data_IF_494483753409
#
_entry.id   IF_494483753409
#
_cell.length_a   1.000
_cell.length_b   1.000
_cell.length_c   1.000
_cell.angle_alpha   90.00
_cell.angle_beta   90.00
_cell.angle_gamma   90.00
#
_symmetry.space_group_name_H-M   'P 1'
#
loop_
_entity.id
_entity.type
_entity.pdbx_description
1 polymer ?
#
# COMPACT_ATOMS: atom_id res chain seq x y z
N UNK A 1 1.74 -3.75 11.06
CA UNK A 1 0.80 -3.60 9.80
C UNK A 1 1.88 -3.63 8.59
N UNK A 2 1.08 -4.12 7.57
CA UNK A 2 1.77 -4.29 6.10
C UNK A 2 2.10 -3.11 5.54
N UNK A 3 3.64 -3.34 5.32
CA UNK A 3 2.90 -2.05 3.46
C UNK A 3 2.38 -2.49 3.23
N UNK A 4 1.10 -1.32 2.56
CA UNK A 4 0.22 -1.45 1.48
C UNK A 4 0.96 -2.10 0.32
N UNK A 5 1.32 -3.48 0.08
CA UNK A 5 1.53 -4.20 -1.31
C UNK A 5 0.11 -4.24 -2.64
N UNK A 6 0.58 -3.22 -3.19
CA UNK A 6 -0.67 -3.71 -4.26
C UNK A 6 -0.18 -4.62 -5.19
N UNK A 7 -1.22 -5.26 -5.63
CA UNK A 7 -0.79 -6.04 -7.24
C UNK A 7 -1.72 -5.36 -8.12
N UNK A 8 -0.71 -5.00 -9.19
CA UNK A 8 -1.28 -4.42 -10.44
C UNK A 8 -1.17 -5.55 -11.66
N UNK A 9 -2.22 -5.25 -12.17
CA UNK A 9 -2.32 -6.29 -13.13
C UNK A 9 -2.90 -5.48 -14.41
N UNK A 10 -1.41 -5.48 -15.46
CA UNK A 10 -2.22 -4.20 -16.62
C UNK A 10 -1.31 -4.90 -17.62
N UNK A 11 -1.52 -5.33 -18.78
CA UNK A 11 -0.86 -5.61 -20.28
C UNK A 11 -0.21 -4.12 -20.57
N UNK A 12 -0.57 -3.24 -20.72
CA UNK A 12 -0.15 -1.65 -21.22
C UNK A 12 1.18 -1.23 -20.44
N UNK A 13 2.43 -1.23 -20.85
CA UNK A 13 3.85 -1.21 -20.47
C UNK A 13 3.81 0.63 -19.83
N UNK A 14 2.99 1.35 -20.89
CA UNK A 14 2.72 3.05 -20.81
C UNK A 14 1.80 3.20 -19.58
N UNK A 15 0.95 2.62 -19.92
CA UNK A 15 -0.12 2.58 -18.28
C UNK A 15 0.25 2.16 -17.41
N UNK A 16 0.79 0.57 -17.23
CA UNK A 16 1.25 0.21 -15.99
C UNK A 16 2.57 0.65 -15.06
N UNK A 17 3.75 1.33 -15.91
CA UNK A 17 4.71 1.79 -15.67
C UNK A 17 3.68 3.35 -14.92
N UNK A 18 2.97 4.50 -15.60
CA UNK A 18 2.59 5.10 -14.57
C UNK A 18 1.88 5.12 -13.21
N UNK A 19 1.17 4.28 -13.38
CA UNK A 19 0.69 3.70 -12.22
C UNK A 19 1.72 3.12 -10.95
N UNK A 20 2.57 2.55 -11.33
CA UNK A 20 3.13 2.51 -10.58
C UNK A 20 4.35 3.30 -9.94
N UNK A 21 5.03 4.30 -10.83
CA UNK A 21 5.61 5.28 -10.31
C UNK A 21 4.49 6.45 -9.66
N UNK A 22 3.28 6.58 -10.10
CA UNK A 22 2.55 6.97 -9.37
C UNK A 22 1.88 6.75 -7.81
N UNK A 23 1.63 5.43 -7.69
CA UNK A 23 1.35 4.52 -6.63
C UNK A 23 2.90 4.58 -5.41
N UNK A 24 4.12 4.28 -6.07
CA UNK A 24 4.72 4.44 -5.08
C UNK A 24 5.35 6.15 -4.86
N UNK A 25 5.07 7.23 -5.13
CA UNK A 25 4.88 8.59 -5.09
C UNK A 25 4.31 8.50 -3.63
N UNK A 26 3.17 7.94 -3.70
CA UNK A 26 2.37 8.00 -2.38
C UNK A 26 2.83 6.93 -1.60
N UNK A 27 3.52 6.54 -1.84
CA UNK A 27 4.17 5.08 -0.39
C UNK A 27 3.56 4.18 -0.49
N UNK A 28 3.14 3.26 -1.53
CA UNK A 28 3.04 2.12 -2.08
C UNK A 28 3.63 1.09 -2.46
N UNK A 29 3.81 0.00 -1.83
CA UNK A 29 4.61 -0.82 -2.64
C UNK A 29 3.65 -1.24 -4.18
N UNK A 30 4.26 -1.69 -4.92
CA UNK A 30 3.38 -1.93 -6.52
C UNK A 30 4.44 -3.40 -7.08
N UNK A 31 3.64 -4.33 -6.85
CA UNK A 31 3.89 -5.42 -7.59
C UNK A 31 3.10 -5.53 -8.98
N UNK A 32 4.04 -5.54 -10.02
CA UNK A 32 3.40 -5.66 -11.56
C UNK A 32 3.46 -6.91 -12.08
N UNK A 33 2.28 -7.39 -12.63
CA UNK A 33 2.35 -8.06 -13.89
C UNK A 33 1.32 -7.82 -14.98
N UNK A 34 1.60 -8.55 -15.77
CA UNK A 34 0.81 -7.99 -17.27
C UNK A 34 -0.15 -9.20 -17.68
N UNK A 35 -0.41 -10.26 -17.01
CA UNK A 35 -1.12 -11.24 -17.39
C UNK A 35 -2.19 -12.38 -16.23
N UNK A 36 -3.35 -12.40 -16.69
CA UNK A 36 -4.30 -13.18 -15.41
C UNK A 36 -3.93 -14.46 -14.89
N UNK A 37 -2.67 -14.92 -15.63
CA UNK A 37 -1.94 -16.06 -15.36
C UNK A 37 -1.03 -15.96 -14.32
N UNK A 38 0.29 -14.76 -14.20
CA UNK A 38 0.87 -14.87 -13.41
C UNK A 38 0.36 -13.78 -12.27
N UNK A 39 -0.42 -13.15 -12.57
CA UNK A 39 -1.73 -12.75 -10.94
C UNK A 39 -2.07 -13.51 -10.19
N UNK A 40 -2.58 -14.87 -10.63
CA UNK A 40 -2.70 -16.09 -10.21
C UNK A 40 -2.05 -17.15 -9.55
N UNK A 41 -0.75 -16.57 -9.87
CA UNK A 41 0.48 -17.53 -9.19
C UNK A 41 1.22 -16.73 -8.04
N UNK A 42 1.02 -15.42 -8.38
CA UNK A 42 1.50 -14.70 -7.37
C UNK A 42 0.59 -14.13 -5.94
N UNK A 43 -0.73 -14.58 -6.15
CA UNK A 43 -1.47 -14.49 -5.10
C UNK A 43 -1.69 -15.76 -4.68
N UNK A 44 -0.98 -16.69 -4.76
CA UNK A 44 -0.95 -17.84 -4.55
C UNK A 44 0.71 -17.68 -3.11
N UNK A 45 1.38 -17.00 -3.26
CA UNK A 45 2.66 -17.34 -2.98
C UNK A 45 2.90 -15.45 -2.05
N UNK A 46 2.51 -14.90 -2.41
CA UNK A 46 2.22 -13.71 -1.54
C UNK A 46 1.07 -12.72 -1.52
N UNK A 47 1.50 -12.28 0.15
CA UNK A 47 0.21 -11.38 0.52
C UNK A 47 0.02 -9.90 0.13
N UNK A 48 -1.36 -10.00 -0.60
CA UNK A 48 -1.22 -8.72 -0.62
C UNK A 48 -2.86 -7.78 -0.14
N UNK A 49 -2.88 -6.62 -0.27
CA UNK A 49 -3.61 -6.13 0.10
C UNK A 49 -5.02 -5.57 -0.21
N UNK A 50 -4.72 -5.39 -1.73
CA UNK A 50 -5.26 -4.72 -2.53
C UNK A 50 -5.17 -4.53 -4.69
N UNK A 51 -6.04 -5.75 -4.83
CA UNK A 51 -5.33 -5.45 -6.52
C UNK A 51 -6.35 -4.48 -7.11
N UNK A 52 -5.42 -4.01 -8.06
CA UNK A 52 -5.77 -3.20 -9.34
C UNK A 52 -6.04 -3.60 -10.61
N UNK A 53 -6.99 -4.45 -11.14
CA UNK A 53 -7.26 -5.35 -12.38
C UNK A 53 -8.02 -4.64 -13.27
N UNK A 54 -6.76 -4.54 -14.68
CA UNK A 54 -7.56 -4.28 -15.84
C UNK A 54 -8.51 -5.34 -16.69
N UNK A 55 -9.33 -4.85 -17.22
CA UNK A 55 -10.32 -6.49 -17.68
C UNK A 55 -9.46 -6.20 -19.36
N UNK A 56 -8.76 -6.04 -19.62
CA UNK A 56 -8.75 -6.05 -21.15
C UNK A 56 -7.55 -7.16 -21.30
N UNK A 57 -7.16 -7.96 -20.53
CA UNK A 57 -5.87 -8.32 -20.53
C UNK A 57 -5.98 -9.55 -21.80
N UNK A 58 -4.68 -9.85 -22.39
CA UNK A 58 -4.11 -10.78 -23.32
C UNK A 58 -4.86 -12.35 -22.87
N UNK A 59 -5.76 -12.99 -23.53
CA UNK A 59 -6.06 -14.45 -22.64
C UNK A 59 -6.77 -14.75 -22.40
N UNK A 60 -6.77 -14.61 -21.20
CA UNK A 60 -7.76 -15.22 -20.07
C UNK A 60 -8.22 -13.52 -19.53
N UNK A 61 -9.83 -13.34 -19.60
CA UNK A 61 -10.02 -12.02 -19.29
C UNK A 61 -9.62 -11.13 -17.83
N UNK A 62 -9.97 -10.20 -17.43
CA UNK A 62 -9.94 -9.72 -15.78
C UNK A 62 -10.80 -10.19 -14.98
N UNK A 63 -12.03 -10.40 -16.05
CA UNK A 63 -13.07 -10.82 -15.30
C UNK A 63 -13.16 -12.25 -14.77
N UNK A 64 -12.73 -12.80 -15.84
CA UNK A 64 -12.65 -14.56 -15.21
C UNK A 64 -11.18 -15.13 -14.48
N UNK A 65 -10.51 -13.80 -14.54
CA UNK A 65 -9.72 -13.92 -12.59
C UNK A 65 -9.96 -13.89 -11.63
N UNK A 66 -11.49 -12.38 -11.90
CA UNK A 66 -11.62 -12.18 -10.80
C UNK A 66 -12.73 -13.25 -10.22
N UNK A 67 -13.46 -13.44 -10.64
CA UNK A 67 -14.42 -14.79 -10.83
C UNK A 67 -13.77 -15.96 -10.12
N UNK A 68 -12.55 -16.08 -10.68
CA UNK A 68 -11.94 -17.67 -10.03
C UNK A 68 -11.67 -17.33 -8.82
N UNK A 69 -10.72 -15.39 -8.78
CA UNK A 69 -10.45 -15.34 -6.79
C UNK A 69 -11.77 -15.37 -6.08
N UNK A 70 -12.96 -14.67 -6.62
CA UNK A 70 -14.21 -15.24 -5.04
C UNK A 70 -14.19 -16.30 -5.21
N UNK A 71 -14.74 -16.90 -6.29
CA UNK A 71 -14.85 -18.72 -6.32
C UNK A 71 -14.21 -19.32 -5.11
N UNK A 72 -12.77 -18.90 -4.77
CA UNK A 72 -12.15 -19.59 -3.75
C UNK A 72 -12.38 -18.91 -2.54
N UNK A 73 -13.20 -18.14 -2.30
CA UNK A 73 -13.55 -16.94 -0.89
C UNK A 73 -12.37 -16.03 -0.54
N UNK A 74 -11.77 -15.98 -2.09
CA UNK A 74 -10.26 -14.52 -1.19
C UNK A 74 -11.48 -13.16 -1.11
N UNK A 75 -10.93 -12.95 0.31
CA UNK A 75 -11.69 -11.54 0.39
C UNK A 75 -10.31 -10.09 0.52
N UNK A 76 -10.03 -10.57 -0.73
CA UNK A 76 -8.82 -9.46 -1.50
C UNK A 76 -9.66 -8.69 -1.94
N UNK A 77 -9.92 -7.02 -2.18
CA UNK A 77 -9.81 -6.09 -2.45
C UNK A 77 -9.91 -5.87 -3.98
N UNK A 78 -10.75 -5.83 -4.88
CA UNK A 78 -10.41 -5.37 -5.74
C UNK A 78 -11.24 -3.85 -6.48
N UNK A 79 -10.13 -3.59 -7.16
CA UNK A 79 -10.45 -2.03 -8.03
C UNK A 79 -10.25 -2.18 -9.71
N UNK A 80 -10.95 -2.71 -10.27
CA UNK A 80 -11.06 -2.12 -11.94
C UNK A 80 -10.95 -1.29 -12.21
N UNK A 81 -9.63 -1.23 -13.23
CA UNK A 81 -9.22 0.07 -13.88
C UNK A 81 -8.98 -0.54 -15.36
N UNK A 82 -10.27 -0.20 -16.41
CA UNK A 82 -10.07 -0.10 -17.73
C UNK A 82 -10.86 0.88 -18.56
N UNK A 83 -10.48 0.51 -19.69
CA UNK A 83 -11.12 1.28 -21.07
C UNK A 83 -12.46 1.15 -20.80
N UNK A 84 -13.69 -0.05 -20.58
CA UNK A 84 -14.68 -0.34 -20.52
C UNK A 84 -15.45 0.47 -20.09
N UNK A 85 -15.93 1.66 -20.47
CA UNK A 85 -17.45 2.65 -19.69
C UNK A 85 -18.96 2.28 -19.86
N UNK A 86 -19.13 1.23 -20.52
CA UNK A 86 -20.77 1.56 -20.43
C UNK A 86 -21.15 0.86 -19.11
N UNK A 87 -22.21 0.63 -18.83
CA UNK A 87 -22.99 0.83 -18.07
C UNK A 87 -22.76 -0.81 -17.22
N UNK A 88 -23.40 -1.46 -18.29
CA UNK A 88 -23.57 -3.07 -18.64
C UNK A 88 -21.93 -3.70 -18.03
N UNK A 89 -21.05 -3.34 -18.55
CA UNK A 89 -19.24 -3.77 -18.06
C UNK A 89 -19.43 -3.56 -16.31
N UNK A 90 -19.81 -2.00 -15.90
CA UNK A 90 -19.52 -1.57 -14.58
C UNK A 90 -20.59 -2.86 -13.85
N UNK A 91 -21.74 -2.97 -13.79
CA UNK A 91 -22.77 -3.92 -13.36
C UNK A 91 -21.75 -5.15 -13.49
N UNK A 92 -21.38 -5.49 -14.33
CA UNK A 92 -20.95 -6.92 -14.42
C UNK A 92 -19.54 -7.45 -13.93
N UNK A 93 -18.84 -6.19 -13.35
CA UNK A 93 -17.34 -6.37 -12.96
C UNK A 93 -17.81 -5.89 -11.49
N UNK A 94 -19.11 -4.86 -10.85
CA UNK A 94 -18.99 -5.02 -10.16
C UNK A 94 -20.04 -6.61 -9.27
N UNK A 95 -20.74 -7.43 -9.92
CA UNK A 95 -21.60 -8.60 -9.73
C UNK A 95 -20.65 -9.29 -9.46
N UNK A 96 -19.58 -9.01 -10.49
CA UNK A 96 -18.25 -10.73 -10.29
C UNK A 96 -17.54 -10.31 -9.12
N UNK A 97 -18.04 -9.59 -7.93
CA UNK A 97 -17.39 -9.19 -6.55
C UNK A 97 -16.28 -8.29 -6.64
N UNK A 98 -16.33 -7.34 -7.82
CA UNK A 98 -15.18 -5.91 -7.63
C UNK A 98 -15.65 -4.89 -6.36
N UNK A 99 -14.69 -4.46 -5.81
CA UNK A 99 -15.09 -3.46 -4.92
C UNK A 99 -15.48 -1.99 -5.32
N UNK A 100 -14.87 -1.49 -6.00
CA UNK A 100 -14.76 -0.25 -6.79
C UNK A 100 -14.13 -0.86 -8.20
N UNK A 101 -14.49 0.84 -9.18
CA UNK A 101 -14.39 0.54 -10.58
C UNK A 101 -14.40 1.81 -11.03
N UNK A 102 -12.84 2.38 -11.90
CA UNK A 102 -12.72 2.76 -12.15
C UNK A 102 -11.72 3.39 -13.95
N UNK A 103 -12.59 4.26 -14.47
CA UNK A 103 -12.45 4.18 -16.19
C UNK A 103 -11.64 4.94 -16.64
N UNK A 104 -10.85 4.37 -17.49
CA UNK A 104 -9.77 5.02 -18.03
C UNK A 104 -10.09 6.36 -19.26
N UNK A 105 -9.41 7.39 -19.30
CA UNK A 105 -8.13 7.73 -18.49
C UNK A 105 -8.87 8.37 -16.93
N UNK A 106 -8.30 8.10 -16.24
CA UNK A 106 -8.14 8.81 -14.92
C UNK A 106 -7.32 9.89 -14.58
N UNK A 107 -7.68 10.19 -13.44
CA UNK A 107 -6.22 10.86 -12.80
C UNK A 107 -5.36 9.78 -11.34
N UNK A 108 -4.31 10.18 -11.20
CA UNK A 108 -3.20 9.65 -10.28
C UNK A 108 -3.35 9.82 -8.83
N UNK A 109 -4.44 10.60 -8.60
CA UNK A 109 -4.59 10.97 -7.47
C UNK A 109 -6.34 10.59 -6.76
N UNK A 110 -6.92 10.63 -7.94
CA UNK A 110 -8.46 9.65 -7.60
C UNK A 110 -7.80 8.44 -7.43
N UNK A 111 -7.37 7.75 -8.44
CA UNK A 111 -6.91 5.83 -8.03
C UNK A 111 -6.50 6.25 -6.78
N UNK A 112 -5.41 7.01 -6.51
CA UNK A 112 -5.26 6.42 -5.02
C UNK A 112 -5.77 7.29 -3.66
N UNK A 113 -6.90 7.71 -3.91
CA UNK A 113 -8.03 7.96 -3.01
C UNK A 113 -8.72 7.00 -2.91
N UNK A 114 -9.14 6.46 -4.43
CA UNK A 114 -10.00 4.73 -4.43
C UNK A 114 -9.38 3.81 -3.46
N UNK A 115 -8.30 3.47 -3.95
CA UNK A 115 -7.24 2.54 -3.05
C UNK A 115 -7.78 2.78 -1.65
N UNK A 116 -6.96 4.38 -1.13
CA UNK A 116 -7.31 4.71 0.52
C UNK A 116 -8.50 4.25 0.88
N UNK A 117 -9.78 4.20 0.36
CA UNK A 117 -11.20 4.66 0.70
C UNK A 117 -11.50 2.56 0.36
N UNK A 118 -10.86 1.57 -0.19
CA UNK A 118 -11.01 0.54 -0.50
C UNK A 118 -10.33 -0.30 0.95
N UNK A 119 -8.76 0.04 0.97
CA UNK A 119 -8.04 -0.33 1.99
C UNK A 119 -8.65 0.03 3.68
N UNK A 120 -9.35 1.09 3.44
CA UNK A 120 -10.09 1.97 4.98
C UNK A 120 -11.56 1.03 5.00
N UNK A 121 -12.23 0.44 4.00
CA UNK A 121 -13.39 0.09 3.97
C UNK A 121 -12.98 -1.72 4.94
N UNK A 122 -11.85 -2.43 3.85
CA UNK A 122 -11.61 -3.55 4.52
C UNK A 122 -10.81 -3.90 6.26
N UNK A 123 -10.11 -2.46 6.86
CA UNK A 123 -9.58 -2.36 7.99
C UNK A 123 -10.53 -2.27 8.97
N UNK A 124 -12.30 -2.72 8.73
CA UNK A 124 -13.53 -1.95 9.24
C UNK A 124 -13.13 -0.41 9.78
N UNK A 125 -14.69 0.19 10.83
CA UNK A 125 -14.02 1.40 11.30
C UNK A 125 -13.16 1.13 12.55
N UNK A 126 -12.19 -0.16 12.63
CA UNK A 126 -11.31 -0.17 13.42
C UNK A 126 -10.24 -0.35 13.20
N UNK A 127 -9.26 -0.33 12.14
CA UNK A 127 -7.97 -0.66 12.13
C UNK A 127 -7.58 0.71 13.74
N UNK A 128 -6.59 0.11 14.23
CA UNK A 128 -6.09 0.56 15.62
C UNK A 128 -5.81 1.53 15.73
N UNK A 129 -5.90 3.04 16.08
CA UNK A 129 -5.36 4.39 16.27
C UNK A 129 -3.91 3.93 17.03
N UNK A 130 -2.74 3.64 16.08
CA UNK A 130 -1.88 3.18 16.99
C UNK A 130 -1.21 4.69 18.00
N UNK A 131 -1.57 4.21 19.18
CA UNK A 131 -0.69 5.44 19.84
C UNK A 131 0.71 5.51 20.70
N UNK A 132 1.27 6.00 20.69
CA UNK A 132 2.54 5.85 21.79
C UNK A 132 3.07 7.05 21.69
N UNK A 133 4.06 7.59 23.21
CA UNK A 133 4.27 8.87 23.20
C UNK A 133 4.10 10.07 22.67
N UNK A 134 2.68 9.92 23.32
CA UNK A 134 1.95 11.60 22.29
C UNK A 134 1.62 11.59 21.04
N UNK A 135 2.45 10.75 20.12
CA UNK A 135 2.21 10.32 18.97
C UNK A 135 0.96 9.36 18.62
N UNK A 136 -0.31 9.64 17.63
CA UNK A 136 -1.20 9.31 17.70
C UNK A 136 -1.20 9.17 15.61
N UNK A 137 -1.26 7.95 15.07
CA UNK A 137 -0.94 7.44 13.96
C UNK A 137 -2.47 6.49 13.63
N UNK A 138 -3.36 7.41 12.56
CA UNK A 138 -3.94 6.90 11.99
C UNK A 138 -3.90 6.17 10.41
N UNK A 139 -4.23 4.58 10.77
CA UNK A 139 -3.42 4.13 9.02
C UNK A 139 -4.46 4.49 8.19
N UNK A 140 -6.04 4.47 8.67
CA UNK A 140 -7.10 4.25 8.22
C UNK A 140 -7.41 5.82 7.40
N UNK A 141 -7.31 6.98 8.02
CA UNK A 141 -7.06 7.97 8.08
C UNK A 141 -5.77 8.33 7.08
N UNK A 142 -4.24 7.57 6.83
CA UNK A 142 -3.03 7.94 6.69
C UNK A 142 -3.21 9.66 7.29
N UNK A 143 -3.19 9.72 8.72
CA UNK A 143 -2.81 10.47 9.14
C UNK A 143 -1.93 10.48 10.99
N UNK A 144 -1.09 11.50 10.97
CA UNK A 144 -0.62 11.60 11.89
C UNK A 144 -0.48 12.65 12.76
N UNK A 145 -1.11 13.02 14.46
CA UNK A 145 -0.58 13.67 15.14
C UNK A 145 0.23 13.62 15.90
N UNK A 146 0.45 14.27 16.96
CA UNK A 146 1.71 14.75 17.98
C UNK A 146 1.31 15.73 18.69
N UNK A 147 1.28 15.33 20.14
CA UNK A 147 0.56 15.77 21.74
C UNK A 147 -1.00 16.69 20.94
N UNK A 148 -1.99 16.34 19.91
CA UNK A 148 -2.88 16.77 19.48
C UNK A 148 -2.83 17.67 18.19
N UNK A 149 -1.27 17.57 17.50
CA UNK A 149 -1.01 18.42 16.34
C UNK A 149 -1.28 17.60 15.19
N UNK A 150 -1.28 18.13 13.98
CA UNK A 150 -1.25 17.11 12.97
C UNK A 150 -0.33 17.43 12.23
N UNK A 151 0.87 16.47 11.85
CA UNK A 151 2.16 16.27 11.60
C UNK A 151 1.72 16.07 10.06
N UNK A 152 2.53 16.79 9.30
CA UNK A 152 2.16 16.26 7.67
C UNK A 152 3.64 15.77 7.26
N UNK A 153 3.16 13.75 7.17
CA UNK A 153 4.45 13.30 6.42
C UNK A 153 4.21 12.76 5.18
N UNK A 154 5.38 12.38 4.47
CA UNK A 154 5.57 12.26 3.14
C UNK A 154 5.38 10.31 3.07
N UNK A 155 4.92 9.81 2.37
CA UNK A 155 4.48 8.74 2.35
C UNK A 155 5.70 7.57 2.96
N UNK A 156 6.63 8.12 2.37
CA UNK A 156 7.62 7.07 2.95
C UNK A 156 7.87 7.34 4.65
N UNK A 157 7.51 8.50 5.32
CA UNK A 157 7.80 8.73 6.63
C UNK A 157 6.45 7.90 7.34
N UNK A 158 5.48 8.25 6.41
CA UNK A 158 4.69 7.34 7.48
C UNK A 158 4.58 6.23 7.58
N UNK A 159 5.15 5.65 6.09
CA UNK A 159 5.10 4.01 6.40
C UNK A 159 6.35 3.71 6.90
N UNK A 160 7.29 4.38 7.05
CA UNK A 160 8.24 3.78 8.31
C UNK A 160 7.85 4.28 9.64
N UNK A 161 7.02 4.99 10.34
CA UNK A 161 6.39 5.72 11.27
C UNK A 161 5.37 4.79 11.51
N UNK A 162 4.41 3.99 10.67
CA UNK A 162 3.66 2.97 10.97
C UNK A 162 4.38 1.39 11.33
N UNK A 163 5.69 1.45 10.78
CA UNK A 163 6.04 0.11 10.68
C UNK A 163 7.12 0.22 12.51
N UNK A 164 7.47 1.03 12.61
CA UNK A 164 8.05 1.31 13.93
C UNK A 164 7.48 1.29 15.28
N UNK A 165 5.78 1.62 14.97
CA UNK A 165 5.07 1.89 16.05
C UNK A 165 3.89 0.63 16.03
N UNK A 166 3.98 -0.39 15.07
CA UNK A 166 3.03 -1.66 15.35
C UNK A 166 3.92 -2.60 16.33
N UNK A 167 4.66 -2.24 16.52
CA UNK A 167 5.65 -3.10 17.81
C UNK A 167 6.48 -1.86 18.79
N UNK A 168 5.77 -1.08 19.21
CA UNK A 168 7.01 0.05 20.09
C UNK A 168 7.96 -1.12 20.71
N UNK A 169 9.25 -0.21 20.69
CA UNK A 169 10.40 -1.19 21.43
C UNK A 169 10.91 -1.92 21.13
N UNK A 170 10.29 -2.76 19.93
CA UNK A 170 11.19 -4.09 18.85
C UNK A 170 11.89 -3.35 17.82
N UNK A 171 13.29 -3.62 17.59
CA UNK A 171 14.40 -3.40 16.52
C UNK A 171 13.57 -3.69 15.60
N UNK A 172 13.68 -2.71 14.42
CA UNK A 172 13.44 -3.09 12.66
C UNK A 172 14.77 -2.87 12.46
N UNK A 173 15.53 -4.02 11.93
CA UNK A 173 16.62 -4.04 11.40
C UNK A 173 16.39 -3.13 10.00
N UNK A 174 17.74 -2.84 8.91
CA UNK A 174 17.64 -1.71 8.23
C UNK A 174 17.51 -2.47 6.93
N UNK A 175 17.96 -4.04 6.68
CA UNK A 175 17.21 -4.38 5.55
C UNK A 175 15.80 -5.14 5.78
N UNK A 176 14.94 -5.18 6.57
CA UNK A 176 13.71 -5.35 7.01
C UNK A 176 12.87 -3.88 6.78
N UNK A 177 13.63 -2.60 7.13
CA UNK A 177 13.07 -1.51 6.98
C UNK A 177 13.24 -0.86 5.22
N UNK A 178 14.07 -1.83 4.62
CA UNK A 178 14.03 -1.41 3.30
C UNK A 178 13.35 -2.34 2.60
N UNK A 179 13.30 -3.50 2.63
CA UNK A 179 12.25 -4.39 2.34
C UNK A 179 11.35 -3.74 2.13
N UNK A 180 11.08 -3.23 3.38
CA UNK A 180 9.11 -3.17 3.85
C UNK A 180 9.15 -1.47 3.03
N UNK A 181 9.80 -0.46 2.94
CA UNK A 181 9.49 0.68 2.16
C UNK A 181 9.74 0.59 0.64
N UNK A 182 10.77 -0.49 0.18
CA UNK A 182 11.10 -0.39 -1.64
C UNK A 182 10.48 -1.65 -2.31
N UNK A 183 9.90 -2.73 -1.39
CA UNK A 183 9.76 -3.94 -2.32
C UNK A 183 11.14 -4.24 -2.62
N UNK A 184 10.75 -5.45 -3.64
CA UNK A 184 11.48 -6.46 -3.88
C UNK A 184 12.20 -6.31 -5.22
N UNK A 185 13.86 -6.00 -5.15
CA UNK A 185 14.59 -5.70 -6.53
C UNK A 185 14.38 -3.83 -6.82
N UNK A 186 14.49 -3.31 -5.89
CA UNK A 186 14.75 -1.81 -6.11
C UNK A 186 16.03 -1.70 -5.45
N UNK A 187 17.32 -1.13 -6.06
CA UNK A 187 18.65 -0.29 -5.88
C UNK A 187 18.17 0.57 -4.95
N UNK A 188 18.06 0.50 -3.60
CA UNK A 188 17.58 1.67 -2.70
C UNK A 188 19.45 2.26 -2.32
N UNK A 189 19.14 3.53 -2.59
CA UNK A 189 20.08 4.43 -1.94
C UNK A 189 20.78 4.56 -0.29
N UNK A 190 21.87 3.82 -0.73
CA UNK A 190 22.61 3.60 0.38
C UNK A 190 22.38 4.29 2.19
N UNK A 191 21.76 5.42 2.05
CA UNK A 191 21.20 6.57 3.02
C UNK A 191 20.04 6.73 3.26
N UNK A 192 19.02 5.98 2.60
CA UNK A 192 17.41 6.35 2.15
C UNK A 192 16.69 6.35 3.74
N UNK A 193 17.36 4.95 4.23
CA UNK A 193 16.34 4.58 5.36
C UNK A 193 16.63 6.07 6.78
N UNK A 194 17.81 6.33 6.51
CA UNK A 194 18.34 7.65 7.63
C UNK A 194 17.88 8.80 7.12
N UNK A 195 17.48 9.45 5.82
CA UNK A 195 16.94 10.15 5.50
C UNK A 195 15.40 10.56 6.37
N UNK A 196 15.03 9.34 6.13
CA UNK A 196 13.43 9.24 6.57
C UNK A 196 13.45 9.02 8.19
N UNK A 197 14.62 8.49 8.80
CA UNK A 197 14.72 8.47 9.81
C UNK A 197 14.91 10.18 10.48
N UNK A 198 15.87 10.96 9.54
CA UNK A 198 16.08 12.12 10.05
C UNK A 198 14.94 12.98 10.11
N UNK A 199 13.97 12.60 8.75
CA UNK A 199 12.89 13.68 8.74
C UNK A 199 11.75 13.12 9.85
N UNK A 200 12.10 11.88 10.51
CA UNK A 200 10.76 11.74 11.74
C UNK A 200 10.97 12.21 12.68
N UNK A 201 12.37 12.53 13.24
CA UNK A 201 12.74 13.06 14.30
C UNK A 201 12.93 14.30 14.13
N UNK A 202 12.90 15.21 13.13
CA UNK A 202 13.04 16.66 13.08
C UNK A 202 11.33 17.20 13.35
N UNK A 203 10.50 16.17 13.11
CA UNK A 203 8.72 16.56 13.09
C UNK A 203 8.23 15.50 14.18
N UNK A 204 8.49 14.76 15.01
CA UNK A 204 8.44 14.03 15.88
C UNK A 204 9.16 14.15 17.50
N UNK A 205 10.32 14.68 17.21
CA UNK A 205 11.33 15.33 18.60
C UNK A 205 12.32 13.68 18.03
N UNK A 206 13.66 14.34 18.01
CA UNK A 206 14.56 13.40 18.17
C UNK A 206 14.77 12.21 19.32
N UNK A 207 14.38 12.33 20.59
CA UNK A 207 14.01 10.89 21.19
C UNK A 207 13.20 10.02 20.92
N UNK A 208 12.56 10.57 19.92
CA UNK A 208 11.19 9.62 19.43
C UNK A 208 11.29 7.88 19.15
N UNK A 209 12.55 8.20 18.25
CA UNK A 209 12.99 7.53 17.09
C UNK A 209 14.43 6.79 17.69
N UNK A 210 14.93 5.73 18.66
CA UNK A 210 16.20 5.64 19.02
C UNK A 210 16.67 5.08 17.86
N UNK A 211 18.15 4.72 17.59
CA UNK A 211 19.10 4.33 16.68
C UNK A 211 19.86 2.88 17.98
N UNK A 212 19.68 1.49 16.77
CA UNK A 212 20.78 0.77 17.61
C UNK A 212 21.54 0.14 16.62
N UNK A 213 22.82 0.77 17.26
CA UNK A 213 23.63 0.81 16.38
C UNK A 213 24.18 -0.72 15.88
N UNK A 214 24.35 -0.83 14.80
CA UNK A 214 24.54 -1.91 13.93
C UNK A 214 23.41 -3.09 14.20
N UNK A 215 22.08 -2.72 14.21
CA UNK A 215 21.35 -3.22 14.40
C UNK A 215 19.79 -3.24 13.16
N UNK A 216 19.54 -1.65 13.80
CA UNK A 216 18.49 -0.87 13.18
C UNK A 216 17.92 -0.14 13.86
N UNK A 217 16.63 0.36 13.57
CA UNK A 217 15.86 1.43 14.53
C UNK A 217 14.58 0.99 15.25
N UNK A 218 14.19 1.86 16.19
CA UNK A 218 12.35 0.89 17.15
C UNK A 218 12.43 3.10 17.90
N UNK A 219 11.12 2.45 17.83
CA UNK A 219 10.14 3.62 18.82
C UNK A 219 10.77 3.63 20.01
N UNK A 220 11.13 4.75 21.08
CA UNK A 220 11.19 4.77 22.09
C UNK A 220 10.33 3.72 23.21
N UNK A 221 10.59 2.94 24.08
CA UNK A 221 10.13 2.13 24.84
C UNK A 221 8.81 2.73 25.94
N UNK A 222 8.04 2.52 26.22
CA UNK A 222 7.46 3.59 27.17
C UNK A 222 8.08 2.77 28.84
N UNK A 223 7.90 4.03 29.25
CA UNK A 223 9.39 3.58 30.83
C UNK A 223 8.69 2.92 31.56
#
# INVERSE_FOLDING_TARGET
LRIVRLLLVEDDPMIGEAIRAGLKRDGFTVDWVHEAASAAAVLHTEPYELMLLDLGLPGVSGLDLLRNIRSRGASLPVLIITARDAVADRVAGLDAGADDYLVKPFDLDELAARIRALLRRRAGSGAPLLTHLGVELDPAAHRVRHDGVEVALSPREFALLQLLMERPGTIQSRARIEERLYGFGEEVESNAVEVHIHGLRRKLGAPFILTVRGVGYRVRPHE
#
